data_IF_099537930627
#
_entry.id   IF_099537930627
#
_cell.length_a   1.000
_cell.length_b   1.000
_cell.length_c   1.000
_cell.angle_alpha   90.00
_cell.angle_beta   90.00
_cell.angle_gamma   90.00
#
_symmetry.space_group_name_H-M   'P 1'
#
loop_
_entity.id
_entity.type
_entity.pdbx_description
1 polymer ?
#
# COMPACT_ATOMS: atom_id res chain seq x y z
N UNK A 1 -22.30 5.27 20.68
CA UNK A 1 -22.01 4.07 19.72
C UNK A 1 -22.04 4.27 17.93
N UNK A 2 -21.70 5.16 17.33
CA UNK A 2 -21.83 5.30 15.74
C UNK A 2 -20.51 4.24 15.25
N UNK A 3 -21.45 3.19 15.00
CA UNK A 3 -20.87 1.87 14.41
C UNK A 3 -20.83 2.05 12.57
N UNK A 4 -19.91 2.55 11.77
CA UNK A 4 -19.60 3.12 10.74
C UNK A 4 -20.02 2.17 9.39
N UNK A 5 -21.54 1.72 9.50
CA UNK A 5 -22.16 0.77 9.00
C UNK A 5 -21.39 0.41 7.83
N UNK A 6 -20.97 1.70 6.95
CA UNK A 6 -19.76 1.35 5.80
C UNK A 6 -18.46 0.75 5.74
N UNK A 7 -17.85 1.22 6.83
CA UNK A 7 -16.68 0.37 7.28
C UNK A 7 -16.89 -1.00 7.89
N UNK A 8 -17.64 -1.13 8.40
CA UNK A 8 -18.00 -2.45 9.03
C UNK A 8 -18.92 -3.42 8.75
N UNK A 9 -19.58 -3.12 7.65
CA UNK A 9 -20.29 -4.20 7.16
C UNK A 9 -20.49 -4.14 5.61
N UNK A 10 -20.42 -2.92 4.61
CA UNK A 10 -20.27 -3.07 3.16
C UNK A 10 -19.49 -3.33 2.67
N UNK A 11 -18.41 -3.09 3.93
CA UNK A 11 -16.50 -3.24 3.22
C UNK A 11 -16.46 -4.63 3.39
N UNK A 12 -16.67 -5.25 4.25
CA UNK A 12 -16.09 -6.61 4.11
C UNK A 12 -17.41 -7.56 3.28
N UNK A 13 -18.18 -7.07 3.17
CA UNK A 13 -19.47 -7.76 2.32
C UNK A 13 -18.73 -7.45 0.65
N UNK A 14 -18.43 -6.36 0.18
CA UNK A 14 -18.25 -5.93 -1.00
C UNK A 14 -16.86 -6.98 -1.08
N UNK A 15 -15.76 -6.91 -0.33
CA UNK A 15 -14.72 -7.63 -0.18
C UNK A 15 -14.89 -9.02 -0.39
N UNK A 16 -15.96 -9.96 -0.12
CA UNK A 16 -16.36 -11.35 -0.38
C UNK A 16 -17.24 -11.85 -1.01
N UNK A 17 -17.61 -10.65 -1.95
CA UNK A 17 -18.18 -11.16 -3.74
C UNK A 17 -17.96 -10.88 -4.33
N UNK A 18 -16.77 -9.73 -4.49
CA UNK A 18 -15.70 -8.99 -4.94
C UNK A 18 -14.51 -9.96 -5.00
N UNK A 19 -13.81 -10.66 -4.21
CA UNK A 19 -12.98 -11.36 -3.59
C UNK A 19 -11.72 -10.51 -3.85
N UNK A 20 -11.43 -9.19 -3.35
CA UNK A 20 -10.96 -8.19 -3.36
C UNK A 20 -10.32 -8.29 -1.61
N UNK A 21 -8.90 -7.76 -1.42
CA UNK A 21 -8.84 -7.97 0.08
C UNK A 21 -9.24 -6.50 0.95
N UNK A 22 -9.67 -7.29 1.97
CA UNK A 22 -10.08 -6.23 2.86
C UNK A 22 -9.55 -4.77 3.02
N UNK A 23 -9.59 -3.71 2.58
CA UNK A 23 -9.10 -2.70 2.96
C UNK A 23 -9.42 -2.06 4.13
N UNK A 24 -8.57 -2.12 5.17
CA UNK A 24 -9.04 -1.52 6.66
C UNK A 24 -9.33 -0.35 6.56
N UNK A 25 -10.71 -0.12 6.79
CA UNK A 25 -11.30 1.04 7.32
C UNK A 25 -11.08 1.44 8.83
N UNK A 26 -10.48 2.01 8.61
CA UNK A 26 -9.48 2.70 10.00
C UNK A 26 -10.30 4.10 9.96
N UNK A 27 -11.23 4.62 11.15
CA UNK A 27 -11.76 5.91 10.73
C UNK A 27 -10.63 6.93 11.16
N UNK A 28 -10.03 7.46 10.33
CA UNK A 28 -9.02 8.79 10.94
C UNK A 28 -9.04 9.08 11.97
N UNK A 29 -8.02 8.84 13.09
CA UNK A 29 -8.23 9.65 14.30
C UNK A 29 -7.38 10.90 13.90
N UNK A 30 -8.24 11.89 14.47
CA UNK A 30 -7.58 13.27 14.59
C UNK A 30 -6.79 13.56 14.88
N UNK A 31 -5.29 13.60 13.99
CA UNK A 31 -3.95 13.59 14.34
C UNK A 31 -3.67 15.36 14.61
N UNK A 32 -3.59 15.41 15.92
CA UNK A 32 -3.07 17.20 16.09
C UNK A 32 -1.60 17.28 15.63
N UNK A 33 -1.51 17.86 14.13
CA UNK A 33 -0.02 17.85 13.61
C UNK A 33 0.45 18.92 14.47
N UNK A 34 -0.10 20.17 15.16
CA UNK A 34 0.42 21.41 15.63
C UNK A 34 1.23 21.33 16.86
N UNK A 35 1.86 19.80 16.98
CA UNK A 35 2.93 19.69 17.79
C UNK A 35 4.26 19.22 17.03
N UNK A 36 4.63 18.78 15.67
CA UNK A 36 5.13 18.83 14.79
C UNK A 36 6.53 19.86 14.86
N UNK A 37 7.87 19.82 14.89
CA UNK A 37 8.39 20.96 14.19
C UNK A 37 8.89 21.02 13.14
N UNK A 38 8.37 20.30 12.21
CA UNK A 38 7.94 20.45 10.67
C UNK A 38 7.09 20.17 10.38
N UNK A 39 5.62 20.12 10.72
CA UNK A 39 4.65 18.80 10.60
C UNK A 39 4.35 18.09 8.86
N UNK A 40 4.66 19.33 8.02
CA UNK A 40 4.58 18.51 6.63
C UNK A 40 5.60 17.29 6.39
N UNK A 41 7.16 17.36 6.57
CA UNK A 41 7.76 16.85 6.28
C UNK A 41 8.11 15.89 6.85
N UNK A 42 7.68 15.82 8.45
CA UNK A 42 8.13 14.50 9.07
C UNK A 42 6.64 14.02 8.99
N UNK A 43 5.74 14.30 8.67
CA UNK A 43 4.52 13.75 8.02
C UNK A 43 4.79 12.64 7.00
N UNK A 44 5.36 13.28 5.63
CA UNK A 44 5.88 12.87 3.89
C UNK A 44 7.27 11.45 4.68
N UNK A 45 7.66 12.23 5.63
CA UNK A 45 8.55 11.23 5.71
C UNK A 45 8.24 9.80 6.66
N UNK A 46 7.57 10.16 7.12
CA UNK A 46 7.08 8.80 8.03
C UNK A 46 5.69 8.06 7.25
N UNK A 47 5.21 8.54 6.40
CA UNK A 47 3.88 8.15 5.04
C UNK A 47 5.04 7.48 4.38
N UNK A 48 6.24 7.45 3.49
CA UNK A 48 7.31 7.15 2.71
C UNK A 48 8.10 5.93 3.25
N UNK A 49 8.29 5.94 5.23
CA UNK A 49 8.70 5.10 5.52
C UNK A 49 8.02 3.53 5.51
N UNK A 50 6.73 3.27 4.85
CA UNK A 50 5.66 1.83 5.18
C UNK A 50 6.11 1.72 3.28
N UNK A 51 6.03 2.38 2.27
CA UNK A 51 6.66 1.42 0.90
C UNK A 51 8.04 1.57 1.23
N UNK A 52 8.95 2.20 1.74
CA UNK A 52 10.54 1.71 1.65
C UNK A 52 10.53 0.09 2.64
N UNK A 53 9.95 0.24 3.55
CA UNK A 53 10.01 -0.84 4.49
C UNK A 53 9.89 -1.99 3.80
N UNK A 54 8.79 -2.21 2.88
CA UNK A 54 8.14 -3.50 2.17
C UNK A 54 9.58 -3.68 1.17
N UNK A 55 9.76 -2.57 0.75
CA UNK A 55 11.03 -2.55 -0.50
C UNK A 55 12.16 -3.45 0.22
N UNK A 56 12.71 -3.19 1.25
CA UNK A 56 13.75 -3.38 2.13
C UNK A 56 13.30 -5.22 2.40
N UNK A 57 12.15 -5.28 2.68
CA UNK A 57 11.72 -6.84 3.10
C UNK A 57 11.70 -7.59 1.51
N UNK A 58 11.11 -6.72 0.59
CA UNK A 58 11.23 -7.78 -1.08
C UNK A 58 13.02 -8.36 -1.25
N UNK A 59 13.58 -7.35 -1.28
CA UNK A 59 15.16 -7.66 -1.01
C UNK A 59 15.53 -8.49 -0.81
N UNK A 60 15.07 -8.37 0.80
CA UNK A 60 16.12 -9.26 1.52
C UNK A 60 15.42 -10.38 1.29
N UNK A 61 13.79 -10.48 1.08
CA UNK A 61 13.29 -12.08 0.62
C UNK A 61 14.09 -12.26 -0.46
N UNK A 62 14.06 -11.54 -1.82
CA UNK A 62 14.87 -11.91 -3.01
C UNK A 62 16.32 -12.67 -3.04
N UNK A 63 17.26 -11.91 -2.22
CA UNK A 63 18.59 -12.37 -1.83
C UNK A 63 18.39 -13.73 -0.91
N UNK A 64 17.26 -14.33 0.10
CA UNK A 64 17.62 -15.32 0.22
C UNK A 64 16.48 -16.12 -0.62
N UNK A 65 15.75 -16.39 -1.52
CA UNK A 65 15.57 -16.54 -2.57
C UNK A 65 16.51 -17.34 -3.79
N UNK A 66 17.38 -15.87 -4.11
CA UNK A 66 18.38 -16.86 -5.25
C UNK A 66 19.15 -17.44 -3.99
N UNK A 67 19.70 -17.25 -3.21
CA UNK A 67 21.05 -17.99 -2.56
C UNK A 67 19.95 -19.86 -2.38
N UNK A 68 19.01 -19.60 -2.27
CA UNK A 68 18.43 -20.70 -1.67
C UNK A 68 18.01 -21.84 -3.25
N UNK A 69 17.96 -20.69 -4.17
CA UNK A 69 17.80 -21.78 -5.32
C UNK A 69 18.96 -22.49 -6.10
N UNK A 70 19.68 -22.19 -5.76
CA UNK A 70 21.51 -22.67 -6.31
C UNK A 70 21.64 -23.99 -6.13
N UNK A 71 20.58 -24.62 -5.03
CA UNK A 71 20.84 -25.97 -4.49
C UNK A 71 19.54 -26.65 -4.90
N UNK A 72 19.74 -27.83 -6.04
CA UNK A 72 18.57 -28.83 -6.57
C UNK A 72 18.09 -29.34 -5.55
N UNK A 73 18.34 -29.75 -4.02
CA UNK A 73 17.26 -30.59 -3.35
C UNK A 73 16.34 -29.73 -2.30
N UNK A 74 17.24 -28.18 -2.63
CA UNK A 74 16.61 -27.14 -1.39
C UNK A 74 15.60 -26.25 -2.46
N UNK A 75 15.99 -25.90 -3.71
CA UNK A 75 14.75 -25.60 -4.64
C UNK A 75 13.32 -26.19 -4.88
N UNK A 76 13.56 -27.60 -4.60
CA UNK A 76 12.53 -28.61 -4.06
C UNK A 76 11.91 -28.42 -3.35
N UNK A 77 12.33 -27.71 -2.09
CA UNK A 77 11.64 -27.24 -0.66
C UNK A 77 10.66 -26.42 -1.09
N UNK A 78 9.67 -26.59 0.06
CA UNK A 78 8.88 -25.47 0.09
C UNK A 78 9.32 -24.02 0.48
N UNK A 79 10.27 -23.44 0.90
CA UNK A 79 11.03 -22.36 1.40
C UNK A 79 11.34 -21.50 0.13
N UNK A 80 12.00 -21.95 -0.72
CA UNK A 80 11.67 -21.04 -2.38
C UNK A 80 10.53 -20.21 -2.66
N UNK A 81 9.49 -21.65 -2.84
CA UNK A 81 8.09 -20.59 -2.86
C UNK A 81 7.36 -19.75 -2.15
N UNK A 82 7.98 -19.48 -0.46
CA UNK A 82 7.41 -18.71 0.40
C UNK A 82 8.16 -17.81 0.41
N UNK A 83 9.20 -18.00 0.34
CA UNK A 83 10.20 -16.65 0.11
C UNK A 83 9.52 -15.96 -1.32
N UNK A 84 9.51 -16.76 -2.76
CA UNK A 84 8.97 -15.78 -3.84
C UNK A 84 7.51 -15.16 -3.71
N UNK A 85 6.92 -15.40 -2.67
CA UNK A 85 5.27 -14.67 -2.28
C UNK A 85 5.99 -13.70 -1.52
N UNK A 86 6.78 -13.82 -0.67
CA UNK A 86 6.89 -13.11 0.15
C UNK A 86 7.41 -11.72 -0.66
N UNK A 87 8.73 -11.96 -1.54
CA UNK A 87 8.99 -10.93 -1.99
C UNK A 87 7.41 -10.24 -3.10
N UNK A 88 7.08 -11.30 -4.07
CA UNK A 88 5.94 -10.85 -4.61
C UNK A 88 5.05 -9.79 -3.61
N UNK A 89 4.48 -10.14 -2.56
CA UNK A 89 3.43 -9.51 -1.46
C UNK A 89 4.31 -8.44 -1.09
N UNK A 90 5.55 -8.03 -0.95
CA UNK A 90 5.97 -6.64 -0.41
C UNK A 90 6.13 -6.02 -1.66
N UNK A 91 6.74 -6.08 -2.37
CA UNK A 91 6.43 -5.11 -3.81
C UNK A 91 5.64 -4.85 -4.26
N UNK A 92 4.20 -5.56 -4.15
CA UNK A 92 2.78 -5.08 -4.64
C UNK A 92 2.64 -4.39 -3.56
N UNK A 93 2.75 -4.39 -2.09
CA UNK A 93 2.23 -3.55 -1.18
C UNK A 93 2.94 -2.30 -1.15
N UNK A 94 4.23 -2.51 -1.30
CA UNK A 94 5.39 -0.75 -1.40
C UNK A 94 4.56 -0.44 -2.45
N UNK A 95 4.42 -1.22 -3.98
CA UNK A 95 3.85 -0.25 -5.10
C UNK A 95 2.10 0.61 -4.76
N UNK A 96 1.63 -0.97 -4.28
CA UNK A 96 0.29 -0.38 -3.96
C UNK A 96 0.29 1.17 -2.99
N UNK A 97 0.92 0.99 -1.90
CA UNK A 97 0.93 2.02 -0.93
C UNK A 97 2.23 3.53 -1.50
N UNK A 98 2.64 3.37 -2.79
CA UNK A 98 3.00 4.49 -3.31
C UNK A 98 2.02 5.21 -3.98
N UNK A 99 0.61 4.53 -4.65
CA UNK A 99 0.20 5.38 -5.35
C UNK A 99 -0.70 6.64 -4.45
N UNK A 100 -0.80 8.04 -5.16
CA UNK A 100 -0.93 9.36 -4.89
C UNK A 100 -2.82 9.20 -4.18
N UNK A 101 -3.31 8.14 -3.98
CA UNK A 101 -4.82 8.37 -3.27
C UNK A 101 -4.37 8.13 -1.67
N UNK A 102 -5.32 9.05 -1.16
CA UNK A 102 -5.46 8.34 0.23
C UNK A 102 -6.56 7.54 0.18
N UNK A 103 -7.01 6.17 1.69
CA UNK A 103 -6.10 6.43 2.43
C UNK A 103 -4.29 6.21 2.15
N UNK A 104 -3.84 5.39 1.25
CA UNK A 104 -2.46 4.88 0.88
C UNK A 104 -1.36 6.00 1.50
N UNK A 105 -0.32 5.75 1.90
CA UNK A 105 0.81 6.28 2.01
C UNK A 105 0.87 7.17 1.00
N UNK A 106 1.32 7.29 -0.47
CA UNK A 106 1.40 7.83 -1.35
C UNK A 106 0.51 8.92 -0.93
N UNK A 107 -0.93 9.26 -1.19
CA UNK A 107 -1.79 9.99 -0.51
C UNK A 107 -1.18 11.22 0.93
N UNK A 108 -0.59 10.55 1.53
CA UNK A 108 -0.25 11.17 2.47
C UNK A 108 1.08 11.95 2.18
N UNK A 109 2.05 11.04 1.28
CA UNK A 109 3.23 11.78 0.88
C UNK A 109 2.86 12.83 0.34
N UNK A 110 1.98 12.89 -0.60
CA UNK A 110 1.43 13.89 -2.07
C UNK A 110 0.55 15.32 -1.01
N UNK A 111 0.13 15.16 0.25
CA UNK A 111 -0.71 16.08 0.87
C UNK A 111 0.34 16.64 1.67
N UNK A 112 1.60 15.98 1.78
CA UNK A 112 2.35 17.02 2.65
C UNK A 112 3.46 17.69 1.67
N UNK A 113 3.45 17.68 -0.07
CA UNK A 113 4.10 18.24 -0.34
C UNK A 113 2.91 19.23 -1.31
N UNK A 114 1.71 19.24 -1.04
CA UNK A 114 0.59 20.38 -1.48
C UNK A 114 0.46 21.68 -0.14
N UNK A 115 0.35 22.41 -0.75
CA UNK A 115 0.00 24.14 -0.21
C UNK A 115 -1.26 23.81 0.61
N UNK A 116 -0.88 24.74 1.36
CA UNK A 116 -2.27 24.77 2.83
C UNK A 116 -3.43 24.81 2.35
N UNK A 117 -3.16 25.91 0.81
CA UNK A 117 -4.87 26.03 0.42
C UNK A 117 -5.74 25.10 -0.03
N UNK A 118 -5.19 23.86 -0.28
CA UNK A 118 -5.42 22.21 -0.88
C UNK A 118 -5.48 21.40 0.75
N UNK A 119 -5.72 21.84 1.72
CA UNK A 119 -5.97 21.07 2.83
C UNK A 119 -7.75 20.20 3.07
N UNK A 120 -8.45 21.23 1.94
CA UNK A 120 -9.95 21.13 2.10
C UNK A 120 -10.05 20.12 1.11
N UNK A 121 -9.33 20.25 -0.06
CA UNK A 121 -9.71 19.57 -1.33
C UNK A 121 -8.82 17.95 -0.83
N UNK A 122 -7.39 17.62 -0.06
CA UNK A 122 -7.50 16.60 0.55
C UNK A 122 -8.26 16.09 1.90
N UNK A 123 -8.86 16.50 2.27
CA UNK A 123 -9.93 16.41 3.17
C UNK A 123 -10.81 15.47 2.46
N UNK A 124 -11.39 16.47 1.25
CA UNK A 124 -12.28 15.75 0.24
C UNK A 124 -12.08 14.44 0.05
N UNK A 125 -11.05 14.28 -0.86
CA UNK A 125 -10.49 12.91 -1.50
C UNK A 125 -10.54 12.07 -0.25
N UNK A 126 -9.55 12.30 0.79
CA UNK A 126 -9.36 11.14 1.72
C UNK A 126 -11.34 10.58 2.79
N UNK A 127 -11.96 11.29 2.57
CA UNK A 127 -13.75 10.85 2.58
C UNK A 127 -14.10 9.87 1.59
N UNK A 128 -13.37 9.74 0.69
CA UNK A 128 -13.93 9.36 -0.70
C UNK A 128 -12.82 8.21 -0.87
N UNK A 129 -12.20 7.87 -0.10
CA UNK A 129 -10.43 7.63 -0.68
C UNK A 129 -10.89 6.21 -0.89
N UNK A 130 -11.73 5.21 -0.13
CA UNK A 130 -11.90 3.86 -0.19
C UNK A 130 -12.82 3.98 -1.23
N UNK A 131 -13.65 4.59 -1.72
CA UNK A 131 -14.55 4.45 -3.32
C UNK A 131 -13.57 4.76 -4.32
N UNK A 132 -12.72 5.52 -3.97
CA UNK A 132 -11.66 5.84 -5.29
C UNK A 132 -11.12 4.78 -5.99
N UNK A 133 -10.47 4.03 -4.30
CA UNK A 133 -9.47 2.52 -4.77
C UNK A 133 -10.27 1.77 -5.51
N UNK A 134 -11.77 1.51 -4.94
CA UNK A 134 -12.41 0.86 -5.26
C UNK A 134 -13.52 0.69 -7.16
N UNK A 135 -13.44 1.92 -6.84
CA UNK A 135 -14.03 2.23 -8.64
C UNK A 135 -12.44 1.93 -9.56
N UNK A 136 -11.43 2.23 -8.92
CA UNK A 136 -10.10 2.25 -9.86
C UNK A 136 -9.45 0.82 -10.04
N UNK A 137 -10.56 0.08 -9.19
CA UNK A 137 -9.58 -1.45 -8.90
C UNK A 137 -10.69 -2.49 -9.70
N UNK A 138 -12.13 -1.83 -9.79
CA UNK A 138 -13.21 -2.60 -10.83
C UNK A 138 -13.37 -2.09 -12.03
N UNK A 139 -12.93 -1.00 -12.06
CA UNK A 139 -12.48 -0.27 -13.48
C UNK A 139 -11.25 -1.03 -13.99
N UNK A 140 -10.76 -1.80 -13.77
CA UNK A 140 -9.17 -2.47 -14.12
C UNK A 140 -7.99 -1.34 -14.07
N UNK A 141 -7.99 0.10 -14.02
CA UNK A 141 -7.13 0.98 -14.15
C UNK A 141 -6.19 1.01 -13.19
N UNK A 142 -6.59 0.58 -11.90
CA UNK A 142 -5.65 0.30 -10.86
C UNK A 142 -4.48 -0.56 -11.05
N UNK A 143 -4.80 -1.57 -11.99
CA UNK A 143 -3.89 -2.58 -12.35
C UNK A 143 -2.71 -2.39 -13.51
N UNK A 144 -3.40 -1.55 -14.05
CA UNK A 144 -2.60 -0.58 -15.13
C UNK A 144 -1.36 0.09 -14.66
N UNK A 145 -2.07 0.96 -13.42
CA UNK A 145 -1.25 1.94 -12.70
C UNK A 145 -0.21 0.98 -11.48
N UNK A 146 -0.52 -0.04 -11.66
CA UNK A 146 0.18 -0.52 -10.51
C UNK A 146 1.82 -2.04 -10.76
N UNK A 147 0.54 -2.44 -11.87
CA UNK A 147 1.41 -3.86 -13.03
C UNK A 147 2.95 -3.27 -12.96
N UNK A 148 2.67 -2.24 -14.40
CA UNK A 148 4.27 -1.68 -14.62
C UNK A 148 5.46 -1.77 -13.52
N UNK A 149 5.37 -0.83 -12.60
CA UNK A 149 6.39 -0.41 -11.58
C UNK A 149 6.47 -1.94 -11.15
N UNK A 150 5.58 -2.78 -10.29
CA UNK A 150 5.46 -4.58 -10.41
C UNK A 150 6.64 -4.80 -10.39
N UNK A 151 6.28 -5.16 -11.80
CA UNK A 151 6.58 -6.14 -12.95
C UNK A 151 8.30 -5.55 -12.64
N UNK A 152 8.67 -4.40 -13.26
CA UNK A 152 10.26 -3.77 -13.27
C UNK A 152 10.62 -4.03 -12.19
N UNK A 153 10.45 -4.00 -10.65
CA UNK A 153 10.79 -4.01 -9.47
C UNK A 153 11.06 -5.73 -9.60
N UNK A 154 10.22 -6.52 -9.75
CA UNK A 154 10.44 -8.14 -9.57
C UNK A 154 11.45 -8.62 -10.42
N UNK A 155 12.04 -8.05 -12.33
CA UNK A 155 12.54 -8.22 -12.85
C UNK A 155 14.13 -7.43 -12.43
N UNK A 156 13.85 -6.74 -11.69
CA UNK A 156 15.26 -6.14 -10.81
C UNK A 156 15.21 -7.13 -9.80
N UNK A 157 14.66 -7.64 -8.95
CA UNK A 157 14.82 -8.12 -7.66
C UNK A 157 15.05 -9.75 -7.83
N UNK A 158 14.80 -10.20 -8.92
CA UNK A 158 14.39 -11.66 -8.86
C UNK A 158 15.75 -12.58 -10.34
#
# INVERSE_FOLDING_TARGET
MHIDVLGTIVLPLISVFSGFPILGWAKPVPVNVSRLGHPKRDFMIVAAAGPASNLVMAAIAAAAFNALTTSETVALSGGPLILLMAVRINVLLAVFNMLPIPPLDGGNVLAGLLPDSMGGVIQGLRQFGFIILYALMFSGILWRLVDPPTTFILELLL
#
